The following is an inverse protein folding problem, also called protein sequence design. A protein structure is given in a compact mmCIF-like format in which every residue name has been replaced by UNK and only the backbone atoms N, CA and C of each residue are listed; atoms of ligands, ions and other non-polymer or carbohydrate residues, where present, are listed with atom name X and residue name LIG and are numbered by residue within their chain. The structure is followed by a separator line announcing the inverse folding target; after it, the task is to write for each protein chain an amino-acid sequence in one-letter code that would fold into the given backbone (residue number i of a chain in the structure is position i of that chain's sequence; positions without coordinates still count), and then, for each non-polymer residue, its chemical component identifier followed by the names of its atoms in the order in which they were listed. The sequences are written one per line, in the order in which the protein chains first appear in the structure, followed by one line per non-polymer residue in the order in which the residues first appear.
data_IF_036466166008
#
_entry.id   IF_036466166008
#
_cell.length_a   1.000
_cell.length_b   1.000
_cell.length_c   1.000
_cell.angle_alpha   90.00
_cell.angle_beta   90.00
_cell.angle_gamma   90.00
#
_symmetry.space_group_name_H-M   'P 1'
#
loop_
_entity.id
_entity.type
_entity.pdbx_description
1 polymer ?
#
# COMPACT_ATOMS: atom_id res chain seq x y z
N UNK A 1 59.29 -5.67 -25.82
CA UNK A 1 58.14 -5.22 -26.93
C UNK A 1 56.74 -5.39 -27.24
N UNK A 2 55.74 -5.00 -26.72
CA UNK A 2 54.06 -5.08 -27.39
C UNK A 2 54.02 -6.10 -27.31
N UNK A 3 52.59 -6.89 -27.18
CA UNK A 3 51.28 -6.31 -27.02
C UNK A 3 50.80 -7.11 -28.03
N UNK A 4 49.50 -7.97 -28.07
CA UNK A 4 48.32 -6.95 -26.73
C UNK A 4 47.38 -8.40 -27.19
N UNK A 5 46.45 -8.38 -26.27
CA UNK A 5 45.19 -9.02 -26.16
C UNK A 5 44.35 -10.12 -27.20
N UNK A 6 43.53 -10.96 -27.13
CA UNK A 6 42.10 -11.08 -26.84
C UNK A 6 41.76 -12.20 -26.55
N UNK A 7 40.60 -11.87 -26.09
CA UNK A 7 38.99 -12.35 -25.51
C UNK A 7 39.56 -13.56 -24.52
N UNK A 8 39.29 -13.25 -23.06
CA UNK A 8 38.36 -14.30 -22.34
C UNK A 8 37.07 -14.66 -22.81
N UNK A 9 36.39 -15.53 -23.41
CA UNK A 9 34.97 -15.94 -23.50
C UNK A 9 34.59 -15.85 -22.37
N UNK A 10 33.48 -14.72 -21.41
CA UNK A 10 33.03 -14.64 -20.67
C UNK A 10 31.49 -14.98 -21.30
N UNK A 11 31.19 -16.44 -21.17
CA UNK A 11 29.36 -16.99 -21.06
C UNK A 11 29.10 -18.16 -20.82
N UNK A 12 28.65 -18.52 -19.71
CA UNK A 12 28.02 -19.78 -19.52
C UNK A 12 28.09 -19.94 -17.91
N UNK A 13 26.97 -18.66 -17.39
CA UNK A 13 25.11 -19.13 -17.69
C UNK A 13 24.83 -19.74 -15.97
N UNK A 14 24.23 -18.99 -15.37
CA UNK A 14 22.86 -19.36 -14.18
C UNK A 14 23.93 -19.58 -13.03
N UNK A 15 23.74 -17.94 -12.48
CA UNK A 15 23.30 -17.60 -11.14
C UNK A 15 22.39 -16.35 -11.06
N UNK A 16 21.11 -16.76 -11.30
CA UNK A 16 20.13 -15.99 -10.83
C UNK A 16 19.95 -15.63 -9.35
N UNK A 17 20.97 -14.46 -9.24
CA UNK A 17 20.89 -13.76 -8.37
C UNK A 17 19.78 -13.24 -7.57
N UNK A 18 18.75 -13.70 -6.67
CA UNK A 18 18.12 -13.08 -5.64
C UNK A 18 18.63 -11.88 -5.60
N UNK A 19 18.93 -10.56 -6.40
CA UNK A 19 19.13 -9.41 -5.40
C UNK A 19 17.92 -9.24 -4.73
N UNK A 20 17.94 -9.61 -3.33
CA UNK A 20 17.16 -9.07 -2.35
C UNK A 20 17.88 -7.87 -1.85
N UNK A 21 17.08 -6.74 -2.24
CA UNK A 21 17.54 -5.67 -1.66
C UNK A 21 17.07 -5.76 -0.13
N UNK A 22 18.50 -5.76 0.65
CA UNK A 22 18.35 -5.65 2.14
C UNK A 22 18.90 -4.69 2.03
N UNK A 23 17.79 -3.49 2.30
CA UNK A 23 18.14 -2.28 2.57
C UNK A 23 18.59 -2.67 4.58
N UNK A 24 19.79 -2.32 4.26
CA UNK A 24 20.28 -2.63 5.87
C UNK A 24 19.57 -1.29 6.54
N UNK A 25 18.98 -1.11 7.36
CA UNK A 25 17.84 -0.14 8.36
C UNK A 25 17.59 -0.68 9.49
N UNK A 26 18.42 -1.27 10.58
CA UNK A 26 18.23 -1.92 11.50
C UNK A 26 17.67 -3.19 11.58
N UNK A 27 17.74 -4.63 12.34
CA UNK A 27 16.86 -5.38 12.68
C UNK A 27 15.99 -4.90 13.44
N UNK A 28 14.87 -4.88 12.36
CA UNK A 28 13.42 -4.86 12.44
C UNK A 28 12.71 -6.00 12.97
N UNK A 29 13.20 -5.99 14.31
CA UNK A 29 12.83 -7.01 15.33
C UNK A 29 11.79 -7.33 15.98
N UNK A 30 10.91 -5.80 15.85
CA UNK A 30 9.20 -5.57 15.62
C UNK A 30 8.52 -6.44 15.02
N UNK A 31 7.38 -7.14 15.67
CA UNK A 31 6.55 -7.49 14.50
C UNK A 31 6.03 -7.14 13.86
N UNK A 32 5.63 -7.69 12.36
CA UNK A 32 5.11 -7.11 11.35
C UNK A 32 3.80 -6.18 11.90
N UNK A 33 3.45 -6.39 12.77
CA UNK A 33 1.77 -5.58 12.93
C UNK A 33 2.47 -4.23 14.37
N UNK A 34 3.71 -4.17 14.43
CA UNK A 34 4.24 -3.23 15.36
C UNK A 34 5.01 -1.39 14.40
N UNK A 35 4.90 -0.85 15.12
CA UNK A 35 5.49 0.35 14.59
C UNK A 35 6.43 1.34 15.16
N UNK A 36 7.18 1.53 15.11
CA UNK A 36 7.90 2.48 15.95
C UNK A 36 8.24 3.58 15.26
N UNK A 37 7.14 4.57 15.73
CA UNK A 37 6.30 5.78 14.72
C UNK A 37 8.10 6.75 14.90
N UNK A 38 8.95 6.87 15.78
CA UNK A 38 9.70 7.96 15.67
C UNK A 38 10.79 7.32 15.03
N UNK A 39 11.44 6.03 15.30
CA UNK A 39 12.50 5.47 14.47
C UNK A 39 11.99 4.96 12.89
N UNK A 40 11.02 5.05 12.35
CA UNK A 40 10.68 4.81 11.09
C UNK A 40 9.36 5.74 10.68
N UNK A 41 9.25 6.32 9.64
CA UNK A 41 7.98 7.44 9.04
C UNK A 41 7.02 6.21 8.24
N UNK A 42 7.45 5.11 8.12
CA UNK A 42 6.45 4.42 7.21
C UNK A 42 5.91 3.16 7.82
N UNK A 43 4.81 3.12 7.93
CA UNK A 43 4.14 1.43 8.16
C UNK A 43 3.55 0.83 6.99
N UNK A 44 4.36 -0.06 6.89
CA UNK A 44 4.22 -0.80 5.61
C UNK A 44 3.03 -2.16 6.19
N UNK A 45 1.80 -1.96 5.44
CA UNK A 45 0.78 -2.84 6.19
C UNK A 45 0.75 -4.14 5.06
N UNK A 46 0.53 -3.98 3.67
CA UNK A 46 0.56 -5.10 2.47
C UNK A 46 1.20 -4.59 1.19
N UNK A 47 1.60 -5.70 0.54
CA UNK A 47 1.79 -5.64 -0.70
C UNK A 47 0.82 -6.26 -1.77
N UNK A 48 -0.09 -4.76 -2.45
CA UNK A 48 -0.88 -5.46 -3.65
C UNK A 48 -0.43 -5.39 -4.93
N UNK A 49 -0.77 -6.16 -5.45
CA UNK A 49 0.07 -6.78 -6.98
C UNK A 49 -0.99 -6.92 -8.23
N UNK A 50 -0.83 -6.51 -9.29
CA UNK A 50 -1.54 -7.29 -10.30
C UNK A 50 -0.19 -7.87 -11.15
N UNK A 51 -0.85 -8.59 -11.97
CA UNK A 51 -0.19 -9.76 -13.22
C UNK A 51 -1.12 -9.95 -14.18
N UNK A 52 -0.94 -9.70 -15.36
CA UNK A 52 -2.03 -10.16 -16.13
C UNK A 52 -2.40 -8.87 -17.53
N UNK A 53 -2.77 -9.46 -18.65
CA UNK A 53 -2.98 -8.41 -20.15
C UNK A 53 -4.51 -8.63 -19.59
N UNK A 54 -4.62 -7.46 -19.29
CA UNK A 54 -5.83 -6.91 -19.63
C UNK A 54 -5.65 -6.43 -21.32
N UNK A 55 -6.87 -6.54 -21.61
CA UNK A 55 -6.92 -6.21 -23.21
C UNK A 55 -6.36 -4.75 -23.68
N UNK A 56 -5.05 -4.69 -24.30
CA UNK A 56 -4.18 -3.61 -24.86
C UNK A 56 -3.14 -3.01 -24.09
N UNK A 57 -3.05 -3.16 -22.44
CA UNK A 57 -2.28 -2.14 -22.10
C UNK A 57 -1.13 -2.50 -20.96
N UNK A 58 -1.65 -3.46 -19.80
CA UNK A 58 -1.22 -3.80 -19.05
C UNK A 58 -0.42 -5.37 -18.59
N UNK A 59 0.80 -5.15 -17.83
CA UNK A 59 1.47 -6.05 -17.78
C UNK A 59 1.63 -6.48 -16.53
N UNK A 60 2.03 -5.69 -15.75
CA UNK A 60 2.31 -5.44 -14.10
C UNK A 60 2.35 -4.29 -12.85
N UNK A 61 1.52 -4.46 -12.37
CA UNK A 61 2.23 -3.45 -11.03
C UNK A 61 2.53 -4.20 -9.64
N UNK A 62 3.22 -3.64 -8.49
CA UNK A 62 3.40 -3.68 -7.13
C UNK A 62 3.07 -2.45 -6.51
N UNK A 63 2.37 -2.28 -5.69
CA UNK A 63 2.13 -1.40 -4.87
C UNK A 63 1.98 -1.61 -3.05
N UNK A 64 3.15 -0.96 -2.71
CA UNK A 64 3.13 -1.43 -0.91
C UNK A 64 2.69 -0.32 -0.52
N UNK A 65 1.83 -0.76 0.35
CA UNK A 65 0.66 0.30 1.21
C UNK A 65 1.36 0.25 2.75
N UNK A 66 1.34 1.53 2.77
CA UNK A 66 2.01 1.84 4.21
C UNK A 66 0.90 3.14 5.09
N UNK A 67 1.19 3.49 6.32
CA UNK A 67 0.85 4.55 7.06
C UNK A 67 2.02 5.12 7.34
N UNK A 68 1.61 6.36 7.08
CA UNK A 68 2.42 7.36 7.83
C UNK A 68 1.72 8.65 8.53
N UNK A 69 2.63 9.77 9.22
CA UNK A 69 2.07 10.85 9.99
C UNK A 69 1.84 11.99 8.99
N UNK A 70 0.29 11.98 8.85
CA UNK A 70 0.44 13.56 8.08
C UNK A 70 0.34 14.87 8.80
N UNK A 71 1.27 15.65 7.85
CA UNK A 71 1.47 16.50 7.65
C UNK A 71 2.93 17.10 8.53
N UNK A 72 3.71 15.73 8.80
CA UNK A 72 4.78 15.47 9.37
C UNK A 72 5.33 16.46 10.41
N UNK A 73 4.51 15.91 11.65
CA UNK A 73 4.45 16.41 12.53
C UNK A 73 5.72 15.74 13.27
N UNK A 74 6.54 15.96 13.88
CA UNK A 74 7.46 15.28 14.61
C UNK A 74 7.90 15.33 15.54
N UNK A 75 7.06 16.65 16.22
CA UNK A 75 6.93 16.62 17.61
C UNK A 75 5.61 16.36 18.24
N UNK A 76 5.35 15.69 19.84
CA UNK A 76 3.89 15.82 20.51
C UNK A 76 3.36 14.89 19.62
N UNK A 77 4.04 13.56 19.12
CA UNK A 77 3.19 12.38 18.54
C UNK A 77 1.79 12.34 19.71
N UNK A 78 0.75 11.90 19.86
CA UNK A 78 -0.08 11.32 20.67
C UNK A 78 -1.63 10.93 20.10
N UNK A 79 -2.56 11.29 21.03
CA UNK A 79 -4.14 10.67 20.75
C UNK A 79 -4.55 11.52 19.71
N UNK A 80 -5.19 11.31 18.62
CA UNK A 80 -5.39 12.52 17.71
C UNK A 80 -4.16 12.82 16.37
N UNK A 81 -3.37 12.49 16.67
CA UNK A 81 -2.08 12.49 15.40
C UNK A 81 -2.75 11.76 14.30
N UNK A 82 -2.98 12.90 13.46
CA UNK A 82 -3.56 12.62 11.86
C UNK A 82 -2.15 11.55 11.63
N UNK A 83 -3.06 10.78 10.52
CA UNK A 83 -2.29 9.40 9.60
C UNK A 83 -2.77 9.53 8.10
N UNK A 84 -2.03 9.21 7.61
CA UNK A 84 -2.15 8.88 5.78
C UNK A 84 -1.90 7.82 5.14
N UNK A 85 -2.63 7.28 4.43
CA UNK A 85 -2.76 5.94 3.63
C UNK A 85 -2.44 6.19 2.58
N UNK A 86 -0.93 5.52 1.99
CA UNK A 86 0.06 5.90 1.08
C UNK A 86 0.14 4.69 0.18
N UNK A 87 0.48 4.94 -1.20
CA UNK A 87 1.11 3.80 -1.58
C UNK A 87 2.35 3.91 -2.22
N UNK A 88 3.50 3.45 -2.50
CA UNK A 88 4.40 3.24 -2.85
C UNK A 88 4.95 2.70 -4.10
N UNK A 89 5.60 2.37 -5.13
CA UNK A 89 5.98 0.69 -6.38
C UNK A 89 6.17 1.13 -7.36
N UNK A 90 6.45 0.45 -8.37
CA UNK A 90 6.36 0.18 -9.64
C UNK A 90 5.21 -0.51 -10.28
N UNK A 91 5.19 0.42 -11.54
CA UNK A 91 4.78 -0.20 -13.01
C UNK A 91 4.99 -0.25 -14.01
N UNK A 92 4.84 -1.33 -14.97
CA UNK A 92 5.35 -0.96 -16.16
C UNK A 92 3.67 -1.55 -17.33
N UNK A 93 3.80 -0.74 -18.40
CA UNK A 93 2.42 -1.53 -19.20
C UNK A 93 3.21 -1.93 -20.68
N UNK A 94 2.21 -2.43 -21.47
CA UNK A 94 2.98 -3.21 -22.56
C UNK A 94 1.67 -4.15 -23.38
N UNK A 95 1.98 -4.04 -24.54
CA UNK A 95 1.55 -4.49 -25.20
C UNK A 95 2.05 -6.12 -25.94
N UNK A 96 1.20 -7.15 -25.49
CA UNK A 96 1.85 -8.68 -25.40
C UNK A 96 3.35 -8.17 -25.07
N UNK A 97 4.56 -9.05 -26.06
CA UNK A 97 5.80 -9.14 -25.59
C UNK A 97 7.03 -7.47 -25.33
N UNK A 98 5.75 -6.42 -26.04
CA UNK A 98 6.56 -5.22 -26.16
C UNK A 98 6.30 -4.15 -24.84
N UNK A 99 7.20 -3.61 -24.11
CA UNK A 99 7.23 -3.10 -23.48
C UNK A 99 6.40 -1.55 -23.64
N UNK A 100 5.83 -1.24 -23.46
CA UNK A 100 5.26 0.57 -23.74
C UNK A 100 5.42 1.46 -23.22
N UNK A 101 5.72 1.00 -21.98
CA UNK A 101 5.92 2.32 -20.61
C UNK A 101 7.19 1.02 -19.70
N UNK A 102 8.64 1.41 -19.54
CA UNK A 102 9.25 0.77 -18.79
C UNK A 102 8.67 0.85 -17.24
N UNK A 103 9.54 -0.07 -16.06
CA UNK A 103 9.26 0.19 -14.99
C UNK A 103 9.19 1.38 -14.69
N UNK A 104 8.11 2.12 -13.98
CA UNK A 104 8.73 3.45 -13.31
C UNK A 104 7.89 3.88 -11.95
N UNK A 105 8.46 3.87 -10.78
CA UNK A 105 8.51 4.25 -9.61
C UNK A 105 7.24 5.30 -9.11
N UNK A 106 6.72 5.33 -8.33
CA UNK A 106 5.50 6.37 -8.15
C UNK A 106 5.41 6.06 -6.46
N UNK A 107 5.35 7.17 -5.58
CA UNK A 107 4.68 7.17 -4.68
C UNK A 107 3.37 8.40 -4.73
N UNK A 108 2.27 7.52 -4.03
CA UNK A 108 0.75 9.09 -4.30
C UNK A 108 0.03 8.86 -2.92
N UNK A 109 -0.22 9.18 -2.44
CA UNK A 109 -1.51 9.08 -1.52
C UNK A 109 -2.82 8.61 -1.76
N UNK A 110 -3.31 7.33 -1.28
CA UNK A 110 -4.37 6.52 -1.69
C UNK A 110 -5.85 7.43 -0.87
N UNK A 111 -5.28 8.87 -0.57
CA UNK A 111 -6.82 9.11 -0.13
C UNK A 111 -6.85 10.81 -1.25
N UNK A 112 -5.95 10.54 -2.61
CA UNK A 112 -5.92 11.96 -2.87
C UNK A 112 -7.52 12.08 -3.62
N UNK A 113 -7.88 13.12 -3.70
CA UNK A 113 -8.59 13.02 -4.98
C UNK A 113 -8.50 13.61 -6.59
N UNK A 114 -9.26 12.85 -7.32
CA UNK A 114 -9.03 13.41 -8.22
C UNK A 114 -10.54 13.66 -9.37
N UNK A 115 -10.29 15.23 -9.86
CA UNK A 115 -11.51 15.27 -11.09
C UNK A 115 -11.72 14.81 -12.12
N UNK A 116 -13.20 14.23 -12.27
CA UNK A 116 -13.84 13.45 -13.16
C UNK A 116 -15.06 13.64 -13.44
N UNK A 117 -15.46 13.32 -14.74
CA UNK A 117 -16.61 14.10 -15.52
C UNK A 117 -18.01 14.15 -14.50
N UNK A 118 -17.83 13.68 -13.46
CA UNK A 118 -19.29 13.01 -12.76
C UNK A 118 -18.75 14.16 -11.15
N UNK A 119 -17.59 14.93 -11.39
CA UNK A 119 -17.35 15.53 -10.06
C UNK A 119 -15.62 15.14 -9.24
N UNK A 120 -15.60 15.68 -7.97
CA UNK A 120 -14.68 15.39 -7.67
C UNK A 120 -14.73 14.10 -6.91
N UNK A 121 -14.14 12.99 -6.96
CA UNK A 121 -13.98 11.64 -6.01
C UNK A 121 -12.83 11.42 -5.76
N UNK A 122 -13.13 10.29 -5.00
CA UNK A 122 -11.44 9.44 -4.87
C UNK A 122 -10.69 8.74 -5.78
N UNK A 123 -9.13 8.87 -5.89
CA UNK A 123 -8.80 8.28 -6.87
C UNK A 123 -8.33 6.90 -6.49
N UNK A 124 -8.52 6.39 -5.73
CA UNK A 124 -7.99 4.94 -5.11
C UNK A 124 -9.73 4.39 -4.53
N UNK A 125 -9.85 3.83 -4.48
CA UNK A 125 -11.28 2.44 -3.79
C UNK A 125 -10.66 1.58 -3.38
N UNK A 126 -10.88 1.34 -2.10
CA UNK A 126 -10.71 -0.34 -1.19
C UNK A 126 -12.06 -0.77 -1.71
N UNK A 127 -11.61 -2.58 -2.06
CA UNK A 127 -13.32 -3.02 -2.71
C UNK A 127 -12.81 -4.39 -1.45
N UNK A 128 -13.77 -4.80 -1.19
CA UNK A 128 -13.98 -6.46 -0.74
C UNK A 128 -15.50 -6.66 -1.06
N UNK A 129 -14.84 -7.98 -2.32
CA UNK A 129 -15.71 -8.66 -3.55
C UNK A 129 -15.82 -10.39 -2.07
N UNK A 130 -17.22 -10.72 -2.14
CA UNK A 130 -17.53 -12.27 -1.49
C UNK A 130 -17.49 -12.98 -2.98
N UNK A 131 -15.79 -13.39 -3.14
CA UNK A 131 -15.85 -14.14 -4.08
C UNK A 131 -16.96 -14.59 -5.06
N UNK A 132 -17.01 -14.10 -6.66
CA UNK A 132 -17.71 -14.16 -7.73
C UNK A 132 -17.54 -15.71 -8.01
N UNK A 133 -15.96 -16.04 -7.68
CA UNK A 133 -15.56 -17.37 -8.64
C UNK A 133 -15.31 -18.40 -7.64
N UNK A 134 -15.70 -18.56 -6.16
CA UNK A 134 -15.80 -19.47 -5.39
C UNK A 134 -14.09 -19.23 -4.74
N UNK A 135 -13.66 -18.45 -4.89
CA UNK A 135 -12.12 -18.22 -4.65
C UNK A 135 -12.34 -17.31 -3.21
N UNK A 136 -13.26 -17.92 -2.69
CA UNK A 136 -13.40 -16.95 -0.94
C UNK A 136 -13.63 -15.25 -1.43
N UNK A 137 -13.18 -14.61 0.16
CA UNK A 137 -12.96 -13.02 -0.30
C UNK A 137 -11.88 -12.43 -0.44
N UNK A 138 -12.08 -12.16 -1.49
CA UNK A 138 -10.82 -11.00 -2.45
C UNK A 138 -11.12 -9.75 -2.02
N UNK A 139 -9.91 -9.28 -1.62
CA UNK A 139 -9.43 -7.73 -1.19
C UNK A 139 -8.86 -7.13 -2.36
N UNK A 140 -9.34 -6.21 -3.41
CA UNK A 140 -8.78 -5.10 -4.66
C UNK A 140 -8.10 -3.87 -4.01
N UNK A 141 -7.37 -3.13 -4.21
CA UNK A 141 -7.30 -1.89 -4.29
C UNK A 141 -7.63 -1.21 -5.84
N UNK A 142 -8.77 -0.58 -6.23
CA UNK A 142 -9.01 -0.08 -7.45
C UNK A 142 -8.51 1.70 -7.69
N UNK A 143 -7.92 1.77 -8.61
CA UNK A 143 -8.03 3.32 -9.34
C UNK A 143 -8.69 3.60 -10.08
N UNK A 144 -9.12 4.80 -9.97
CA UNK A 144 -10.65 5.73 -10.36
C UNK A 144 -9.83 6.64 -11.55
N UNK A 145 -9.84 6.60 -13.34
CA UNK A 145 -9.46 7.43 -13.64
C UNK A 145 -10.36 7.12 -15.03
N UNK A 146 -10.40 8.16 -16.29
CA UNK A 146 -11.16 8.44 -16.48
C UNK A 146 -10.89 7.52 -18.15
N UNK A 147 -10.45 6.47 -18.25
CA UNK A 147 -10.26 5.29 -18.63
C UNK A 147 -8.77 4.87 -18.49
N UNK A 148 -8.54 3.62 -19.50
CA UNK A 148 -7.16 2.81 -19.10
C UNK A 148 -5.77 3.71 -19.02
N UNK A 149 -6.04 3.90 -19.65
CA UNK A 149 -4.72 5.04 -20.14
C UNK A 149 -4.37 6.34 -18.99
N UNK A 150 -5.35 6.53 -18.26
CA UNK A 150 -5.24 7.40 -16.83
C UNK A 150 -4.69 6.36 -15.55
N UNK A 151 -4.76 5.36 -15.52
CA UNK A 151 -4.44 4.43 -14.50
C UNK A 151 -2.89 4.59 -14.30
N UNK A 152 -2.48 4.61 -12.88
CA UNK A 152 -1.21 4.30 -12.89
C UNK A 152 -1.01 2.76 -12.47
N UNK A 153 -1.72 2.20 -11.41
CA UNK A 153 -1.53 0.79 -10.79
C UNK A 153 -2.18 -0.15 -11.40
N UNK A 154 -3.68 0.67 -12.42
CA UNK A 154 -4.75 -0.44 -13.13
C UNK A 154 -5.81 -0.34 -12.53
N UNK A 155 -7.23 -0.95 -13.03
CA UNK A 155 -8.23 -0.95 -12.58
C UNK A 155 -8.57 -1.50 -11.17
N UNK A 156 -7.59 -2.68 -11.42
CA UNK A 156 -7.82 -3.46 -9.95
C UNK A 156 -6.42 -4.72 -9.31
N UNK A 157 -6.01 -3.74 -8.54
CA UNK A 157 -4.76 -4.50 -8.14
C UNK A 157 -5.30 -5.65 -6.64
N UNK A 158 -4.82 -7.02 -6.77
CA UNK A 158 -5.04 -8.01 -5.91
C UNK A 158 -4.44 -7.53 -4.14
N UNK A 159 -4.68 -7.54 -3.51
CA UNK A 159 -4.41 -7.41 -1.69
C UNK A 159 -4.60 -8.81 -1.42
N UNK A 160 -3.21 -9.08 -0.92
CA UNK A 160 -3.36 -10.68 -0.63
C UNK A 160 -3.56 -11.05 1.22
N UNK A 161 -3.20 -9.65 1.49
CA UNK A 161 -3.65 -9.54 3.53
C UNK A 161 -5.37 -8.68 3.06
N UNK A 162 -6.25 -9.50 4.09
CA UNK A 162 -7.47 -9.01 4.30
C UNK A 162 -7.01 -7.72 5.29
N UNK A 163 -6.30 -6.74 5.00
CA UNK A 163 -5.68 -5.20 5.66
C UNK A 163 -7.64 -4.91 6.63
N UNK A 164 -8.17 -5.13 5.90
CA UNK A 164 -9.60 -4.02 5.85
C UNK A 164 -10.69 -4.91 5.33
N UNK A 165 -11.19 -4.53 6.24
CA UNK A 165 -12.49 -5.14 6.19
C UNK A 165 -14.05 -4.07 5.97
N UNK A 166 -14.80 -4.16 5.27
CA UNK A 166 -16.38 -3.28 5.08
C UNK A 166 -17.21 -4.15 6.76
N UNK A 167 -17.82 -3.59 7.10
CA UNK A 167 -18.68 -4.14 8.11
C UNK A 167 -19.61 -4.59 7.30
N UNK A 168 -20.15 -6.12 7.28
CA UNK A 168 -21.10 -6.64 6.61
C UNK A 168 -20.70 -7.57 5.71
N UNK A 169 -22.21 -8.04 4.87
CA UNK A 169 -22.00 -8.95 3.57
C UNK A 169 -21.79 -8.48 2.37
N UNK A 170 -21.14 -9.21 1.36
CA UNK A 170 -21.68 -8.43 -0.12
C UNK A 170 -20.37 -7.75 -0.35
N UNK A 171 -20.31 -7.42 -1.71
CA UNK A 171 -19.43 -6.57 -2.41
C UNK A 171 -19.71 -5.10 -1.81
N UNK A 172 -18.54 -4.57 -1.48
CA UNK A 172 -18.60 -2.93 -1.37
C UNK A 172 -17.51 -2.67 -1.51
N UNK A 173 -17.65 -1.79 -2.31
CA UNK A 173 -16.84 -0.29 -2.93
C UNK A 173 -16.61 0.92 -2.19
N UNK A 174 -15.49 1.56 -2.01
CA UNK A 174 -15.25 2.72 -0.94
C UNK A 174 -14.63 3.85 -1.60
N UNK A 175 -14.20 5.03 -1.68
CA UNK A 175 -13.09 5.78 -1.84
C UNK A 175 -12.56 5.90 -0.45
N UNK A 176 -11.10 5.84 -0.62
CA UNK A 176 -10.24 5.57 0.65
C UNK A 176 -10.17 7.26 1.13
N UNK A 177 -10.58 8.30 0.54
CA UNK A 177 -10.52 9.39 0.58
C UNK A 177 -11.63 9.70 1.68
N UNK A 178 -12.52 8.77 2.04
CA UNK A 178 -14.22 9.03 2.81
C UNK A 178 -13.60 8.05 4.16
N UNK A 179 -12.32 7.90 4.31
CA UNK A 179 -11.75 7.47 5.50
C UNK A 179 -10.74 8.40 6.03
N UNK A 180 -10.67 8.21 7.88
CA UNK A 180 -9.44 8.87 8.30
C UNK A 180 -8.53 8.20 8.94
N UNK A 181 -7.46 8.17 9.22
CA UNK A 181 -6.61 7.44 10.09
C UNK A 181 -5.87 8.14 11.24
N UNK A 182 -6.14 7.80 12.51
CA UNK A 182 -5.09 8.56 13.49
C UNK A 182 -4.91 7.60 14.69
N UNK A 183 -4.18 8.01 15.54
CA UNK A 183 -3.81 7.55 16.81
C UNK A 183 -4.74 7.62 17.74
N UNK A 184 -4.84 6.37 18.55
CA UNK A 184 -5.74 6.48 19.56
C UNK A 184 -5.36 5.95 20.62
N UNK A 185 -6.44 6.10 22.12
CA UNK A 185 -5.50 5.11 22.97
C UNK A 185 -4.15 5.60 23.59
N UNK A 186 -3.58 6.50 23.14
CA UNK A 186 -1.84 6.41 23.61
C UNK A 186 -2.35 6.31 25.12
N UNK A 187 -1.52 5.63 25.57
CA UNK A 187 -1.22 5.37 27.23
C UNK A 187 0.36 4.89 27.59
N UNK A 188 0.64 5.14 28.52
CA UNK A 188 2.11 4.36 29.10
C UNK A 188 2.30 3.28 28.57
N UNK A 189 3.19 2.70 28.36
CA UNK A 189 3.59 1.39 27.45
C UNK A 189 3.59 0.54 28.89
N UNK A 190 2.99 -0.50 29.08
CA UNK A 190 2.92 -1.48 30.22
C UNK A 190 4.74 -2.12 30.27
N UNK A 191 5.25 -2.34 29.36
CA UNK A 191 6.22 -3.13 29.40
C UNK A 191 7.98 -2.13 29.28
N UNK A 192 7.55 -0.80 29.28
CA UNK A 192 8.74 0.64 29.17
C UNK A 192 8.27 1.45 29.68
N UNK A 193 9.58 1.80 30.57
CA UNK A 193 9.32 3.39 30.95
C UNK A 193 9.50 4.37 29.96
N UNK A 194 8.76 5.30 29.59
CA UNK A 194 9.08 6.40 28.85
C UNK A 194 8.56 6.06 27.29
N UNK A 195 8.18 4.88 27.37
CA UNK A 195 7.72 4.70 25.95
C UNK A 195 5.49 4.62 25.82
N UNK A 196 5.32 5.50 25.02
CA UNK A 196 3.52 5.72 24.48
C UNK A 196 3.26 4.43 23.77
N UNK A 197 2.22 3.58 23.61
CA UNK A 197 1.67 2.78 22.87
C UNK A 197 -0.15 3.09 22.71
N UNK A 198 -0.25 3.19 21.20
CA UNK A 198 -0.91 3.79 20.65
C UNK A 198 -1.86 2.88 19.49
N UNK A 199 -3.33 2.68 19.22
CA UNK A 199 -4.02 1.81 18.62
C UNK A 199 -3.70 2.78 17.31
N UNK A 200 -4.50 2.41 16.03
CA UNK A 200 -5.27 2.79 14.89
C UNK A 200 -6.48 3.15 14.63
N UNK A 201 -6.80 4.33 14.99
CA UNK A 201 -8.55 4.36 14.48
C UNK A 201 -8.53 4.84 13.60
N UNK A 202 -9.71 4.20 12.27
CA UNK A 202 -10.04 4.67 11.27
C UNK A 202 -11.32 5.03 11.42
N UNK A 203 -12.11 6.12 10.76
CA UNK A 203 -12.99 6.81 11.08
C UNK A 203 -13.81 6.96 9.93
N UNK A 204 -15.16 7.21 9.32
CA UNK A 204 -15.45 7.46 8.18
C UNK A 204 -16.38 8.48 8.51
N UNK A 205 -15.80 9.48 7.11
CA UNK A 205 -16.33 11.04 7.09
C UNK A 205 -17.72 11.01 6.93
N UNK A 206 -18.42 12.20 7.34
CA UNK A 206 -19.65 12.61 7.74
C UNK A 206 -20.56 11.99 6.27
N UNK A 207 -21.14 11.43 6.47
CA UNK A 207 -22.40 11.27 5.43
C UNK A 207 -22.86 9.87 5.41
N UNK A 208 -22.13 8.86 5.23
CA UNK A 208 -21.94 7.35 4.89
C UNK A 208 -22.36 6.32 6.05
N UNK A 209 -22.74 5.83 5.43
CA UNK A 209 -23.41 4.33 7.02
C UNK A 209 -22.24 4.02 7.38
N UNK A 210 -23.11 3.51 8.84
CA UNK A 210 -22.18 2.98 9.85
C UNK A 210 -21.56 1.40 8.96
N UNK A 211 -22.60 0.83 8.39
CA UNK A 211 -22.32 -0.63 7.27
C UNK A 211 -21.15 -0.44 6.30
N UNK A 212 -20.91 1.06 6.49
CA UNK A 212 -19.69 1.28 5.25
C UNK A 212 -18.89 1.63 6.36
N UNK A 213 -18.28 1.21 7.43
CA UNK A 213 -17.23 1.28 8.28
C UNK A 213 -15.86 0.34 7.79
N UNK A 214 -14.64 1.07 7.70
CA UNK A 214 -13.56 0.39 7.28
C UNK A 214 -13.11 -0.29 8.40
N UNK A 215 -12.66 -1.20 8.90
CA UNK A 215 -12.30 -2.30 9.83
C UNK A 215 -11.07 -2.72 9.68
N UNK A 216 -10.37 -2.79 10.86
CA UNK A 216 -9.11 -4.09 10.99
C UNK A 216 -9.74 -5.55 11.07
N UNK A 217 -8.96 -6.16 10.26
CA UNK A 217 -9.89 -7.46 10.28
C UNK A 217 -8.25 -8.53 10.79
N UNK A 218 -7.68 -8.96 10.39
CA UNK A 218 -6.51 -9.98 10.82
C UNK A 218 -5.78 -9.69 11.27
N UNK A 219 -5.02 -7.96 11.00
CA UNK A 219 -3.80 -7.50 11.15
C UNK A 219 -4.03 -6.47 11.97
N UNK A 220 -4.19 -6.27 13.25
CA UNK A 220 -3.88 -4.94 14.49
C UNK A 220 -2.38 -4.17 14.64
N UNK A 221 -2.77 -3.27 14.07
CA UNK A 221 -1.84 -2.39 14.22
C UNK A 221 -1.48 -2.29 15.96
N UNK A 222 0.16 -2.13 16.17
CA UNK A 222 0.56 -1.62 17.54
C UNK A 222 1.36 0.04 17.28
N UNK A 223 1.47 0.48 17.71
CA UNK A 223 1.95 1.78 17.39
C UNK A 223 2.78 2.18 18.84
N UNK A 224 4.20 2.47 19.08
CA UNK A 224 5.39 2.35 19.78
C UNK A 224 5.73 3.47 19.83
N UNK A 225 5.97 4.98 20.33
CA UNK A 225 6.47 6.14 20.71
C UNK A 225 7.37 5.66 21.85
N UNK A 226 8.60 5.69 21.18
CA UNK A 226 9.64 5.72 22.37
C UNK A 226 10.86 6.70 22.21
#
# INVERSE_FOLDING_TARGET
MLGTKILLTSVISGVSGLVGYTSLSIPNWDPKNVWRIKSNNKFYLSLCSYRGEKSGNWVASDLWIYLTIKDKVTDNIDTNTKLELWGEGYHWRGDGAKVTQPPTWRAESLQELVRGSFGTQGRFNWINDDGIDGEGRVTRLGEVGGGEENETFGSYIRCPDKLFQFSGSGRKEKGLNEFKFSLDNCKDGSERKGTKECSIKVELTKGSSPSEQLEWKEFIPRVIID
#
